data_IF_720354682578
#
_entry.id   IF_720354682578
#
_cell.length_a   1.000
_cell.length_b   1.000
_cell.length_c   1.000
_cell.angle_alpha   90.00
_cell.angle_beta   90.00
_cell.angle_gamma   90.00
#
_symmetry.space_group_name_H-M   'P 1'
#
loop_
_entity.id
_entity.type
_entity.pdbx_description
1 polymer ?
#
# COMPACT_ATOMS: atom_id res chain seq x y z
N UNK A 1 -52.08 -0.44 -32.34
CA UNK A 1 -51.43 -1.27 -33.16
C UNK A 1 -50.02 -1.08 -33.76
N UNK A 2 -48.61 -1.36 -33.44
CA UNK A 2 -47.91 -2.41 -32.94
C UNK A 2 -46.54 -1.09 -32.46
N UNK A 3 -46.63 -1.49 -31.15
CA UNK A 3 -45.28 -1.27 -30.64
C UNK A 3 -44.13 -2.58 -31.23
N UNK A 4 -43.46 -1.95 -31.23
CA UNK A 4 -41.82 -2.55 -31.44
C UNK A 4 -40.25 -1.89 -31.13
N UNK A 5 -39.27 -1.93 -30.49
CA UNK A 5 -38.60 -1.63 -29.56
C UNK A 5 -37.55 -0.59 -30.03
N UNK A 6 -37.01 0.59 -28.92
CA UNK A 6 -35.96 1.30 -28.83
C UNK A 6 -34.63 0.58 -28.85
N UNK A 7 -34.08 1.11 -30.08
CA UNK A 7 -32.34 1.03 -30.03
C UNK A 7 -32.00 0.62 -28.87
N UNK A 8 -31.62 -0.52 -28.59
CA UNK A 8 -30.36 -1.54 -27.51
C UNK A 8 -29.49 -0.49 -27.96
N UNK A 9 -29.37 0.75 -26.48
CA UNK A 9 -27.92 1.48 -26.18
C UNK A 9 -27.34 0.03 -25.68
N UNK A 10 -26.13 -0.49 -26.65
CA UNK A 10 -25.31 -1.01 -26.59
C UNK A 10 -25.02 -0.65 -24.91
N UNK A 11 -24.48 -1.56 -23.98
CA UNK A 11 -24.06 -1.35 -22.75
C UNK A 11 -22.59 -0.89 -22.82
N UNK A 12 -22.49 0.62 -22.67
CA UNK A 12 -20.99 0.96 -21.97
C UNK A 12 -20.88 0.23 -20.77
N UNK A 13 -19.83 -1.11 -20.80
CA UNK A 13 -19.09 -1.69 -20.06
C UNK A 13 -17.90 -0.55 -20.28
N UNK A 14 -17.80 0.69 -19.50
CA UNK A 14 -16.75 1.07 -19.11
C UNK A 14 -15.77 -0.08 -18.65
N UNK A 15 -14.98 -0.47 -18.89
CA UNK A 15 -13.79 -1.21 -18.48
C UNK A 15 -14.15 -0.77 -16.97
N UNK A 16 -14.28 -1.12 -16.43
CA UNK A 16 -14.21 -0.74 -14.96
C UNK A 16 -13.20 -0.76 -14.18
N UNK A 17 -12.04 0.57 -14.32
CA UNK A 17 -11.07 0.09 -13.31
C UNK A 17 -10.94 -0.61 -12.15
N UNK A 18 -10.45 -1.31 -11.79
CA UNK A 18 -10.54 -2.13 -10.17
C UNK A 18 -11.45 -1.38 -9.38
N UNK A 19 -12.86 -1.34 -8.96
CA UNK A 19 -13.01 -0.75 -7.66
C UNK A 19 -12.29 -0.66 -6.37
N UNK A 20 -11.54 0.02 -6.24
CA UNK A 20 -11.03 0.06 -4.89
C UNK A 20 -11.14 -0.79 -3.72
N UNK A 21 -10.93 -2.23 -3.02
CA UNK A 21 -11.83 -2.69 -2.18
C UNK A 21 -11.45 -1.80 -0.71
N UNK A 22 -12.77 -0.96 -0.45
CA UNK A 22 -12.82 -0.06 0.35
C UNK A 22 -12.46 -1.30 1.74
N UNK A 23 -11.42 -0.81 2.45
CA UNK A 23 -11.22 -1.02 3.98
C UNK A 23 -11.35 -2.71 4.65
N UNK A 24 -10.74 -3.79 3.74
CA UNK A 24 -10.76 -5.23 4.43
C UNK A 24 -9.70 -5.80 4.14
N UNK A 25 -8.91 -5.17 3.25
CA UNK A 25 -7.39 -6.18 2.69
C UNK A 25 -5.62 -5.42 3.48
N UNK A 26 -5.54 -6.19 4.43
CA UNK A 26 -4.48 -6.06 4.92
C UNK A 26 -3.25 -6.12 4.01
N UNK A 27 -1.90 -5.70 3.98
CA UNK A 27 -0.48 -6.06 3.48
C UNK A 27 -0.45 -7.44 2.37
N UNK A 28 -0.17 -8.30 2.97
CA UNK A 28 0.13 -9.49 1.47
C UNK A 28 -1.11 -9.37 0.85
N UNK A 29 -2.59 -9.51 1.20
CA UNK A 29 -3.99 -9.77 0.80
C UNK A 29 -3.48 -8.26 -0.74
N UNK A 30 -3.65 -7.40 -0.55
CA UNK A 30 -3.80 -5.96 -0.78
C UNK A 30 -2.41 -6.06 -2.62
N UNK A 31 -1.35 -6.49 -1.67
CA UNK A 31 -0.30 -6.95 -3.09
C UNK A 31 -0.59 -7.94 -3.55
N UNK A 32 -1.12 -9.10 -3.44
CA UNK A 32 -1.85 -10.37 -4.56
C UNK A 32 -2.34 -9.41 -5.49
N UNK A 33 -3.33 -8.87 -4.86
CA UNK A 33 -4.39 -8.03 -5.74
C UNK A 33 -4.10 -7.36 -6.57
N UNK A 34 -3.17 -6.72 -6.20
CA UNK A 34 -2.46 -5.29 -7.45
C UNK A 34 -1.58 -6.53 -7.89
N UNK A 35 -0.95 -7.62 -7.76
CA UNK A 35 -0.09 -8.37 -8.72
C UNK A 35 -1.21 -9.09 -9.73
N UNK A 36 -2.52 -9.75 -9.17
CA UNK A 36 -3.23 -10.43 -9.94
C UNK A 36 -3.91 -8.88 -10.94
N UNK A 37 -4.12 -8.06 -10.67
CA UNK A 37 -4.90 -6.87 -11.36
C UNK A 37 -3.64 -6.34 -12.56
N UNK A 38 -2.62 -6.24 -12.27
CA UNK A 38 -1.25 -5.44 -12.95
C UNK A 38 -1.07 -7.12 -14.23
N UNK A 39 -1.22 -8.31 -13.87
CA UNK A 39 -0.83 -9.50 -15.20
C UNK A 39 -2.56 -9.74 -15.64
N UNK A 40 -3.40 -9.21 -15.06
CA UNK A 40 -4.67 -9.38 -16.25
C UNK A 40 -4.60 -8.09 -17.21
N UNK A 41 -3.68 -6.68 -16.88
CA UNK A 41 -4.15 -5.70 -17.35
C UNK A 41 -3.26 -5.99 -18.66
N UNK A 42 -1.84 -6.86 -18.60
CA UNK A 42 -1.27 -7.38 -19.03
C UNK A 42 -1.76 -8.05 -19.91
N UNK A 43 -1.78 -9.61 -20.28
CA UNK A 43 -2.70 -10.16 -20.38
C UNK A 43 -3.87 -9.55 -21.62
N UNK A 44 -4.52 -8.42 -21.38
CA UNK A 44 -5.70 -8.02 -21.83
C UNK A 44 -4.95 -6.74 -22.82
N UNK A 45 -3.93 -6.18 -22.61
CA UNK A 45 -2.73 -5.41 -23.39
C UNK A 45 -2.49 -6.56 -24.75
N UNK A 46 -2.00 -7.62 -24.50
CA UNK A 46 -1.02 -8.80 -24.83
C UNK A 46 -2.47 -9.14 -26.53
N UNK A 47 -3.40 -9.35 -25.65
CA UNK A 47 -4.89 -9.42 -26.74
C UNK A 47 -5.08 -8.61 -27.54
N UNK A 48 -4.85 -7.27 -27.18
CA UNK A 48 -4.88 -6.36 -28.14
C UNK A 48 -4.26 -6.00 -29.43
N UNK A 49 -3.02 -6.27 -28.39
CA UNK A 49 -1.80 -6.05 -29.67
C UNK A 49 -2.09 -7.30 -30.95
N UNK A 50 -2.66 -8.43 -30.33
CA UNK A 50 -2.69 -9.38 -30.87
C UNK A 50 -4.04 -9.16 -32.36
N UNK A 51 -5.03 -8.69 -32.00
CA UNK A 51 -6.58 -7.99 -32.29
C UNK A 51 -5.65 -7.38 -33.50
N UNK A 52 -4.72 -6.00 -33.35
CA UNK A 52 -4.26 -5.41 -33.91
C UNK A 52 -3.63 -5.67 -35.21
N UNK A 53 -3.53 -6.66 -34.98
CA UNK A 53 -2.38 -7.21 -36.19
C UNK A 53 -2.97 -8.14 -37.21
N UNK A 54 -4.39 -7.96 -37.24
CA UNK A 54 -5.28 -8.26 -38.58
C UNK A 54 -5.86 -7.04 -38.96
N UNK A 55 -5.64 -7.12 -40.57
CA UNK A 55 -5.86 -5.94 -41.84
C UNK A 55 -7.28 -5.13 -41.65
N UNK A 56 -6.94 -4.32 -40.70
CA UNK A 56 -7.60 -3.08 -40.27
C UNK A 56 -7.80 -1.92 -41.39
N UNK A 57 -8.80 -1.03 -41.02
CA UNK A 57 -9.03 0.15 -42.03
C UNK A 57 -7.97 0.97 -41.36
N UNK A 58 -7.56 2.02 -41.87
CA UNK A 58 -6.48 2.94 -41.79
C UNK A 58 -6.67 3.77 -40.63
N UNK A 59 -7.78 4.03 -40.29
CA UNK A 59 -8.20 5.50 -39.14
C UNK A 59 -8.58 4.15 -38.15
N UNK A 60 -8.94 2.75 -37.91
CA UNK A 60 -8.92 2.24 -36.94
C UNK A 60 -7.66 2.09 -36.31
N UNK A 61 -6.37 1.98 -37.40
CA UNK A 61 -4.92 1.61 -37.08
C UNK A 61 -4.41 2.48 -36.20
N UNK A 62 -4.32 3.52 -36.96
CA UNK A 62 -4.27 5.58 -36.30
C UNK A 62 -4.70 5.38 -34.55
N UNK A 63 -6.19 4.87 -34.69
CA UNK A 63 -7.12 5.05 -33.49
C UNK A 63 -6.07 4.22 -32.39
N UNK A 64 -5.86 2.71 -32.75
CA UNK A 64 -5.84 1.79 -32.11
C UNK A 64 -4.03 2.13 -32.18
N UNK A 65 -3.10 2.81 -32.46
CA UNK A 65 -1.48 3.10 -32.31
C UNK A 65 -2.05 4.00 -31.00
N UNK A 66 -2.79 5.18 -31.29
CA UNK A 66 -2.96 6.26 -30.41
C UNK A 66 -3.38 5.80 -28.85
N UNK A 67 -4.43 4.50 -29.14
CA UNK A 67 -4.69 3.96 -27.82
C UNK A 67 -3.54 3.49 -27.09
N UNK A 68 -2.45 2.56 -27.70
CA UNK A 68 -1.76 1.65 -27.51
C UNK A 68 -0.79 2.26 -26.81
N UNK A 69 -0.23 3.84 -27.53
CA UNK A 69 0.91 4.37 -27.01
C UNK A 69 -0.13 5.03 -25.31
N UNK A 70 -1.22 5.86 -25.17
CA UNK A 70 -1.54 5.92 -23.48
C UNK A 70 -2.17 4.80 -23.39
N UNK A 71 -2.05 3.97 -23.65
CA UNK A 71 -2.20 2.72 -22.17
C UNK A 71 -0.65 2.17 -22.33
N UNK A 72 0.71 2.70 -22.78
CA UNK A 72 1.62 2.14 -22.72
C UNK A 72 1.99 3.51 -21.43
N UNK A 73 2.19 4.87 -22.32
CA UNK A 73 2.33 5.71 -21.08
C UNK A 73 1.79 5.28 -19.50
N UNK A 74 0.35 5.35 -19.31
CA UNK A 74 -0.36 4.82 -18.23
C UNK A 74 0.19 3.81 -17.68
N UNK A 75 0.04 2.20 -17.89
CA UNK A 75 0.60 1.39 -17.68
C UNK A 75 2.33 1.81 -16.74
N UNK A 76 3.05 2.34 -17.28
CA UNK A 76 4.56 3.05 -17.21
C UNK A 76 4.53 4.12 -16.11
N UNK A 77 3.53 4.80 -15.81
CA UNK A 77 2.65 5.63 -15.26
C UNK A 77 2.71 5.49 -13.67
N UNK A 78 1.77 4.10 -13.97
CA UNK A 78 0.94 2.72 -12.77
C UNK A 78 2.67 2.24 -11.76
N UNK A 79 3.09 1.64 -13.26
CA UNK A 79 4.59 1.07 -12.35
C UNK A 79 4.96 1.80 -11.71
N UNK A 80 5.72 2.63 -11.92
CA UNK A 80 6.53 4.06 -11.21
C UNK A 80 5.94 4.46 -9.75
N UNK A 81 4.71 4.73 -9.65
CA UNK A 81 3.74 4.76 -8.58
C UNK A 81 3.75 3.93 -7.53
N UNK A 82 3.84 2.19 -7.96
CA UNK A 82 4.31 1.35 -7.39
C UNK A 82 5.41 1.22 -7.29
N UNK A 83 6.53 1.71 -7.78
CA UNK A 83 7.72 1.33 -7.35
C UNK A 83 8.19 2.13 -6.37
N UNK A 84 7.71 3.50 -6.66
CA UNK A 84 7.84 4.24 -5.42
C UNK A 84 7.31 4.30 -4.34
N UNK A 85 5.69 3.81 -4.00
CA UNK A 85 5.32 3.37 -2.95
C UNK A 85 5.91 2.14 -2.58
N UNK A 86 6.86 1.09 -3.12
CA UNK A 86 7.06 -0.04 -2.78
C UNK A 86 8.96 0.72 -1.51
N UNK A 87 9.17 1.42 -2.45
CA UNK A 87 10.25 1.97 -1.46
C UNK A 87 10.35 3.00 -0.08
N UNK A 88 9.02 3.81 -0.40
CA UNK A 88 8.19 4.63 0.92
C UNK A 88 8.02 3.34 2.21
N UNK A 89 7.35 2.57 1.52
CA UNK A 89 6.84 1.44 2.88
C UNK A 89 8.04 0.96 2.85
N UNK A 90 9.15 0.34 2.18
CA UNK A 90 10.41 -0.62 2.50
C UNK A 90 11.92 0.66 3.57
N UNK A 91 11.27 1.81 3.30
CA UNK A 91 12.11 2.73 4.34
C UNK A 91 11.65 2.88 5.23
N UNK A 92 10.51 3.44 5.61
CA UNK A 92 9.54 3.06 6.65
C UNK A 92 9.17 1.70 7.78
N UNK A 93 10.09 0.77 7.04
CA UNK A 93 9.93 -0.31 7.16
C UNK A 93 11.35 -0.77 8.00
N UNK A 94 12.87 -0.01 7.04
CA UNK A 94 13.74 -0.10 7.56
C UNK A 94 13.88 1.08 8.89
N UNK A 95 13.28 2.22 8.97
CA UNK A 95 12.97 3.14 10.57
C UNK A 95 12.61 2.64 11.88
N UNK A 96 11.58 1.79 11.38
CA UNK A 96 11.17 0.84 12.21
C UNK A 96 11.78 -0.14 12.98
N UNK A 97 12.65 -0.97 12.33
CA UNK A 97 13.54 -2.03 12.72
C UNK A 97 14.47 -1.45 13.27
N UNK A 98 15.40 0.00 12.91
CA UNK A 98 16.34 0.73 13.63
C UNK A 98 16.03 1.09 14.84
N UNK A 99 14.55 1.76 14.95
CA UNK A 99 13.85 1.91 16.33
C UNK A 99 13.77 0.46 17.32
N UNK A 100 13.75 -0.28 16.88
CA UNK A 100 13.39 -1.51 17.32
C UNK A 100 14.76 -2.34 18.12
N UNK A 101 16.05 -1.74 17.31
CA UNK A 101 17.18 -2.11 17.68
C UNK A 101 17.87 -1.15 19.05
N UNK A 102 17.24 -0.16 18.72
CA UNK A 102 17.55 1.15 19.61
C UNK A 102 17.07 0.86 20.90
N UNK A 103 15.75 0.31 20.97
CA UNK A 103 14.65 0.07 22.01
C UNK A 103 15.01 -1.12 22.89
N UNK A 104 15.59 -1.93 21.51
CA UNK A 104 16.37 -3.48 22.37
C UNK A 104 17.49 -3.20 23.24
N UNK A 105 18.16 -2.23 22.62
CA UNK A 105 19.54 -2.00 23.39
C UNK A 105 18.96 -0.97 24.92
N UNK A 106 18.20 -0.43 24.68
CA UNK A 106 17.44 0.61 25.95
C UNK A 106 18.16 0.01 26.89
N UNK A 107 18.14 1.28 28.24
CA UNK A 107 18.13 0.82 29.30
C UNK A 107 16.44 0.90 29.98
N UNK A 108 15.85 0.32 30.47
CA UNK A 108 14.64 -0.03 31.16
C UNK A 108 14.27 1.35 32.13
N UNK A 109 14.64 2.17 32.01
CA UNK A 109 14.42 3.64 32.66
C UNK A 109 14.22 4.53 31.43
N UNK A 110 15.19 4.24 30.43
CA UNK A 110 14.86 4.95 29.29
C UNK A 110 13.40 5.07 28.25
N UNK A 111 13.11 3.19 28.26
CA UNK A 111 11.59 2.71 28.00
C UNK A 111 10.73 3.13 28.89
N UNK A 112 10.84 3.14 30.11
CA UNK A 112 9.54 3.38 31.41
C UNK A 112 9.60 5.38 30.89
N UNK A 113 10.48 6.37 30.83
CA UNK A 113 10.57 7.63 30.17
C UNK A 113 9.62 7.19 28.52
N UNK A 114 10.30 6.68 27.78
CA UNK A 114 9.85 6.94 26.47
C UNK A 114 7.94 6.11 26.78
N UNK A 115 7.45 5.39 27.46
CA UNK A 115 6.21 5.11 27.96
C UNK A 115 5.02 6.46 28.85
N UNK A 116 5.88 6.93 29.36
CA UNK A 116 5.54 8.26 30.01
C UNK A 116 5.01 9.40 28.89
N UNK A 117 5.66 9.48 27.89
CA UNK A 117 5.72 10.58 26.75
C UNK A 117 5.15 9.99 25.58
N UNK A 118 5.14 9.06 24.99
CA UNK A 118 4.61 9.21 23.81
C UNK A 118 3.16 8.33 23.89
N UNK A 119 2.54 8.58 22.97
CA UNK A 119 1.05 7.89 23.27
C UNK A 119 1.10 6.44 22.92
N UNK A 120 0.30 5.65 23.49
CA UNK A 120 0.37 4.36 24.05
C UNK A 120 -0.38 3.54 22.48
N UNK A 121 -1.19 4.24 21.77
CA UNK A 121 -1.52 3.74 20.70
C UNK A 121 -0.23 4.01 19.75
N UNK A 122 0.44 4.96 19.44
CA UNK A 122 1.39 5.24 18.54
C UNK A 122 2.28 4.13 19.22
N UNK A 123 2.84 3.91 20.32
CA UNK A 123 3.83 2.40 20.50
C UNK A 123 3.25 1.57 20.39
N UNK A 124 1.88 0.96 20.21
CA UNK A 124 1.50 0.32 19.60
C UNK A 124 1.52 -0.30 18.49
N UNK A 125 1.40 0.79 17.64
CA UNK A 125 1.47 0.68 16.53
C UNK A 125 3.08 0.48 15.67
N UNK A 126 3.91 1.05 16.40
CA UNK A 126 5.81 0.76 16.28
C UNK A 126 5.60 -0.43 16.55
N UNK A 127 5.30 -1.06 17.78
CA UNK A 127 5.35 -2.33 18.10
C UNK A 127 4.56 -3.49 17.47
N UNK A 128 4.00 -3.22 16.33
CA UNK A 128 3.52 -4.24 15.54
C UNK A 128 4.28 -4.63 15.00
N UNK A 129 4.52 -5.96 14.90
CA UNK A 129 5.35 -7.09 14.11
C UNK A 129 6.66 -6.85 14.65
N UNK A 130 7.32 -6.02 15.97
CA UNK A 130 8.12 -6.32 16.72
C UNK A 130 8.93 -7.41 16.80
N UNK A 131 10.34 -7.54 17.14
CA UNK A 131 10.73 -8.79 18.17
C UNK A 131 10.10 -8.93 19.08
N UNK A 132 9.88 -10.48 19.63
CA UNK A 132 9.06 -10.86 21.26
C UNK A 132 9.82 -10.36 22.20
N UNK A 133 10.91 -10.29 22.43
CA UNK A 133 11.81 -9.58 23.03
C UNK A 133 11.36 -8.28 23.55
N UNK A 134 10.94 -7.11 22.70
CA UNK A 134 11.21 -6.21 22.86
C UNK A 134 9.60 -5.99 23.33
N UNK A 135 8.75 -6.52 22.87
CA UNK A 135 6.86 -6.70 23.13
C UNK A 135 6.90 -7.09 24.87
N UNK A 136 7.79 -8.05 25.08
CA UNK A 136 7.93 -8.53 26.38
C UNK A 136 8.69 -7.30 27.21
N UNK A 137 9.63 -6.59 26.95
CA UNK A 137 10.09 -5.74 27.76
C UNK A 137 9.38 -4.61 27.78
N UNK A 138 8.43 -4.07 26.82
CA UNK A 138 7.18 -3.14 27.35
C UNK A 138 6.16 -3.12 27.90
N UNK A 139 5.47 -4.66 27.78
CA UNK A 139 4.82 -4.52 28.56
C UNK A 139 5.15 -5.90 30.19
N UNK A 140 6.26 -5.83 30.17
CA UNK A 140 6.88 -5.64 31.72
C UNK A 140 6.90 -4.00 32.71
N UNK A 141 7.42 -3.14 31.90
CA UNK A 141 6.72 -2.03 32.61
C UNK A 141 5.57 -1.22 32.03
N UNK A 142 4.69 -1.76 30.93
CA UNK A 142 3.20 -1.25 31.70
C UNK A 142 2.40 -2.57 30.46
N UNK A 143 1.98 -3.36 31.35
CA UNK A 143 0.98 -4.40 30.73
C UNK A 143 -0.35 -4.09 29.91
N UNK A 144 -0.52 -3.19 29.94
CA UNK A 144 -2.38 -2.93 29.66
C UNK A 144 -2.14 -2.63 28.26
N UNK A 145 -0.75 -2.30 28.01
CA UNK A 145 -0.14 -1.72 25.89
C UNK A 145 -0.63 -3.13 25.27
N UNK A 146 -0.74 -4.27 25.76
CA UNK A 146 -1.60 -5.08 24.79
C UNK A 146 -2.78 -4.90 24.69
N UNK A 147 -3.53 -4.33 25.11
CA UNK A 147 -5.05 -3.90 25.14
C UNK A 147 -5.28 -2.64 24.34
N UNK A 148 -4.20 -1.93 23.59
CA UNK A 148 -4.30 -0.54 23.11
C UNK A 148 -4.67 -1.16 21.92
N UNK A 149 -5.49 -0.31 21.04
CA UNK A 149 -5.60 -0.59 19.69
C UNK A 149 -4.21 0.35 18.98
N UNK A 150 -3.48 -0.55 17.85
CA UNK A 150 -2.58 0.59 17.11
C UNK A 150 -3.62 1.36 16.10
N UNK A 151 -2.73 2.48 16.58
CA UNK A 151 -3.50 3.70 14.98
C UNK A 151 -2.58 3.15 13.95
N UNK A 152 -2.86 3.96 12.21
CA UNK A 152 -2.66 3.81 11.01
C UNK A 152 -2.49 4.71 10.72
N UNK A 153 -1.71 5.32 9.87
CA UNK A 153 -0.24 4.59 10.02
C UNK A 153 0.70 4.92 10.91
N UNK A 154 1.74 4.08 11.59
CA UNK A 154 2.14 4.46 12.78
C UNK A 154 3.30 5.26 12.72
N UNK A 155 3.23 6.36 13.72
CA UNK A 155 3.81 7.57 13.69
C UNK A 155 5.38 7.66 13.95
N UNK A 156 6.30 6.71 13.19
CA UNK A 156 7.52 6.08 13.30
C UNK A 156 8.46 7.59 13.33
N UNK A 157 8.16 8.52 12.58
CA UNK A 157 9.36 9.32 12.48
C UNK A 157 8.88 10.50 13.83
N UNK A 158 7.92 10.49 14.16
CA UNK A 158 7.75 11.46 15.97
C UNK A 158 8.12 10.74 16.68
N UNK A 159 8.18 9.11 16.98
CA UNK A 159 8.76 8.28 18.04
C UNK A 159 10.08 8.45 17.84
N UNK A 160 10.52 8.49 16.55
CA UNK A 160 12.32 8.62 16.50
C UNK A 160 13.17 10.17 16.83
N UNK A 161 12.17 11.21 16.82
CA UNK A 161 12.42 12.31 17.00
C UNK A 161 12.15 12.37 18.80
N UNK A 162 11.35 11.58 19.19
CA UNK A 162 11.02 11.73 20.59
C UNK A 162 12.16 10.71 20.80
N UNK A 163 12.53 9.93 20.35
CA UNK A 163 13.67 8.86 21.28
C UNK A 163 14.65 9.48 21.38
N UNK A 164 15.39 10.29 19.67
CA UNK A 164 16.53 10.94 20.41
C UNK A 164 16.61 11.94 20.98
N UNK A 165 15.62 13.25 21.02
CA UNK A 165 15.32 14.04 22.36
C UNK A 165 15.47 13.43 23.44
N UNK A 166 15.60 11.86 23.75
CA UNK A 166 15.70 10.96 25.42
C UNK A 166 17.09 10.34 25.46
N UNK A 167 17.90 9.96 24.56
CA UNK A 167 18.87 9.76 24.35
C UNK A 167 19.86 10.50 23.90
N UNK A 168 19.86 11.63 23.70
CA UNK A 168 21.22 12.65 23.61
C UNK A 168 20.43 14.29 23.84
N UNK A 169 20.21 14.05 25.27
CA UNK A 169 19.94 15.59 25.94
C UNK A 169 20.90 16.81 25.76
#
# INVERSE_FOLDING_TARGET
MSQDPPPQSLPYRTAGLPRHPESYLKGEQLISYYRQSAEYSQQGLDALQTQLKQPMDPDIMQSAHQLEAHLKIASQHFSDQVQQRRELVAAQQNQRQNLHNQWLQASPEALAQLLQLADRAELASCLENAPLRLIARFLALDPELAQVPPTYPAPIDELTLLWHGLTHP
#
